data_IF_982297954076
#
_entry.id   IF_982297954076
#
_cell.length_a   1.000
_cell.length_b   1.000
_cell.length_c   1.000
_cell.angle_alpha   90.00
_cell.angle_beta   90.00
_cell.angle_gamma   90.00
#
_symmetry.space_group_name_H-M   'P 1'
#
loop_
_entity.id
_entity.type
_entity.pdbx_description
1 polymer ?
#
# COMPACT_ATOMS: atom_id res chain seq x y z
N UNK A 1 -12.71 23.90 -12.11
CA UNK A 1 -12.02 22.98 -10.60
C UNK A 1 -10.47 22.95 -11.07
N UNK A 2 -9.48 23.11 -10.62
CA UNK A 2 -8.47 23.05 -10.62
C UNK A 2 -8.53 20.61 -10.34
N UNK A 3 -8.32 20.17 -10.80
CA UNK A 3 -8.84 18.54 -10.94
C UNK A 3 -7.48 18.24 -10.11
N UNK A 4 -6.98 18.64 -8.60
CA UNK A 4 -6.12 18.50 -7.97
C UNK A 4 -5.49 17.04 -8.39
N UNK A 5 -4.05 16.78 -9.14
CA UNK A 5 -3.86 15.40 -9.18
C UNK A 5 -3.27 14.65 -7.95
N UNK A 6 -3.74 15.05 -6.70
CA UNK A 6 -3.77 14.25 -5.62
C UNK A 6 -4.63 13.32 -5.10
N UNK A 7 -5.54 12.82 -6.34
CA UNK A 7 -6.02 11.69 -6.79
C UNK A 7 -4.99 10.72 -6.81
N UNK A 8 -4.54 11.07 -8.08
CA UNK A 8 -3.10 9.79 -7.91
C UNK A 8 -2.57 9.56 -7.31
N UNK A 9 -2.13 10.18 -6.02
CA UNK A 9 -1.20 10.20 -4.69
C UNK A 9 -1.91 9.15 -3.76
N UNK A 10 -3.32 9.63 -3.79
CA UNK A 10 -4.49 8.49 -3.13
C UNK A 10 -4.56 7.26 -3.52
N UNK A 11 -4.93 6.93 -4.53
CA UNK A 11 -5.47 6.17 -5.35
C UNK A 11 -4.13 5.01 -5.30
N UNK A 12 -3.26 5.64 -4.96
CA UNK A 12 -1.81 4.89 -5.12
C UNK A 12 -1.42 4.12 -3.73
N UNK A 13 -1.61 5.20 -2.94
CA UNK A 13 -1.56 4.50 -1.40
C UNK A 13 -2.88 3.71 -1.06
N UNK A 14 -4.13 4.15 -1.41
CA UNK A 14 -5.13 3.03 -1.23
C UNK A 14 -5.05 1.88 -1.81
N UNK A 15 -3.94 1.49 -3.04
CA UNK A 15 -3.94 0.17 -3.92
C UNK A 15 -2.65 -0.93 -3.24
N UNK A 16 -1.85 0.31 -2.97
CA UNK A 16 -0.69 -0.47 -1.95
C UNK A 16 -0.83 -0.89 -0.45
N UNK A 17 -1.89 -0.22 -0.29
CA UNK A 17 -2.87 -0.80 1.32
C UNK A 17 -3.46 -2.15 1.51
N UNK A 18 -4.22 -2.01 -0.13
CA UNK A 18 -5.19 -2.86 -0.29
C UNK A 18 -4.12 -4.31 -0.52
N UNK A 19 -2.84 -3.96 -1.43
CA UNK A 19 -1.69 -5.48 -1.66
C UNK A 19 -1.56 -5.70 -0.27
N UNK A 20 -1.16 -5.01 0.51
CA UNK A 20 -0.55 -5.08 1.64
C UNK A 20 -1.95 -6.21 2.82
N UNK A 21 -2.80 -5.54 2.18
CA UNK A 21 -4.29 -6.59 3.08
C UNK A 21 -4.17 -7.98 2.47
N UNK A 22 -4.08 -7.77 0.94
CA UNK A 22 -3.84 -9.36 0.30
C UNK A 22 -2.81 -10.44 0.84
N UNK A 23 -2.19 -9.50 1.06
CA UNK A 23 -0.84 -10.61 2.22
C UNK A 23 -1.03 -10.50 3.22
N UNK A 24 -1.70 -10.26 4.10
CA UNK A 24 -2.32 -10.57 5.42
C UNK A 24 -3.20 -11.55 4.88
N UNK A 25 -4.34 -11.50 3.98
CA UNK A 25 -5.02 -12.79 3.75
C UNK A 25 -4.61 -13.93 3.38
N UNK A 26 -4.04 -13.69 2.34
CA UNK A 26 -2.74 -14.96 1.54
C UNK A 26 -1.87 -15.84 2.83
N UNK A 27 -1.06 -14.96 3.47
CA UNK A 27 0.10 -15.87 4.38
C UNK A 27 -0.82 -16.03 5.92
N UNK A 28 -1.47 -15.09 6.27
CA UNK A 28 -2.15 -15.82 7.60
C UNK A 28 -3.54 -16.54 7.37
N UNK A 29 -4.16 -16.59 6.50
CA UNK A 29 -5.79 -16.84 5.84
C UNK A 29 -6.69 -16.06 6.35
N UNK A 30 -6.60 -15.04 7.40
CA UNK A 30 -7.42 -14.09 7.90
C UNK A 30 -6.73 -12.56 8.50
N UNK A 31 -7.79 -12.22 8.27
CA UNK A 31 -7.70 -10.34 8.08
C UNK A 31 -7.62 -9.56 9.64
N UNK A 32 -8.16 -10.85 11.04
CA UNK A 32 -8.04 -10.16 12.04
C UNK A 32 -6.50 -9.95 12.41
N UNK A 33 -5.39 -10.65 12.19
CA UNK A 33 -4.01 -10.06 11.93
C UNK A 33 -3.35 -9.22 11.44
N UNK A 34 -4.37 -8.42 10.73
CA UNK A 34 -4.24 -6.68 9.97
C UNK A 34 -3.71 -5.75 11.12
N UNK A 35 -3.92 -6.26 12.71
CA UNK A 35 -3.20 -4.98 13.17
C UNK A 35 -2.29 -4.56 13.10
N UNK A 36 -1.33 -3.10 13.50
CA UNK A 36 -0.13 -2.53 13.55
C UNK A 36 1.17 -3.70 13.45
N UNK A 37 0.77 -4.63 13.67
CA UNK A 37 1.85 -5.39 13.70
C UNK A 37 2.03 -6.68 12.30
N UNK A 38 3.51 -6.72 11.85
CA UNK A 38 4.09 -7.23 10.64
C UNK A 38 3.97 -9.08 11.27
N UNK A 39 3.09 -9.41 11.60
CA UNK A 39 3.14 -10.81 12.32
C UNK A 39 1.30 -11.04 12.57
N UNK A 40 1.67 -12.48 12.02
CA UNK A 40 0.19 -13.47 12.07
C UNK A 40 -0.21 -13.55 12.90
N UNK A 41 -1.27 -13.70 13.51
CA UNK A 41 -1.80 -13.77 15.14
C UNK A 41 -1.25 -15.58 15.65
N UNK A 42 -0.74 -15.90 14.90
CA UNK A 42 0.25 -17.60 14.82
C UNK A 42 1.60 -16.81 15.35
N UNK A 43 2.04 -15.95 15.40
CA UNK A 43 3.41 -15.52 15.50
C UNK A 43 3.88 -15.77 14.05
N UNK A 44 3.94 -16.37 12.83
CA UNK A 44 4.58 -16.07 11.64
C UNK A 44 4.83 -14.92 11.36
N UNK A 45 5.91 -14.10 10.22
CA UNK A 45 6.16 -13.13 9.87
C UNK A 45 5.19 -13.05 8.84
N UNK A 46 4.52 -12.27 8.49
CA UNK A 46 4.50 -12.05 6.84
C UNK A 46 5.88 -11.91 6.01
N UNK A 47 5.08 -12.06 4.82
CA UNK A 47 6.33 -12.06 3.51
C UNK A 47 6.63 -10.26 3.74
N UNK A 48 7.91 -10.47 3.66
CA UNK A 48 8.40 -8.85 2.97
C UNK A 48 8.51 -8.62 2.32
N UNK A 49 7.76 -9.75 0.99
CA UNK A 49 7.83 -8.92 -0.33
C UNK A 49 5.93 -8.58 -0.57
N UNK A 50 5.17 -8.61 0.80
CA UNK A 50 3.76 -7.95 0.12
C UNK A 50 3.98 -6.42 1.07
N UNK A 51 4.81 -6.12 1.80
CA UNK A 51 5.82 -5.12 2.52
C UNK A 51 6.06 -3.92 1.39
N UNK A 52 7.16 -5.05 0.78
CA UNK A 52 8.06 -4.28 -0.33
C UNK A 52 7.03 -3.55 -1.35
N UNK A 53 6.19 -4.54 -2.14
CA UNK A 53 5.69 -4.28 -3.04
C UNK A 53 4.13 -3.21 -2.77
N UNK A 54 3.77 -3.08 -1.58
CA UNK A 54 2.76 -2.11 -1.46
C UNK A 54 3.15 -0.85 -1.53
N UNK A 55 4.93 -0.52 -0.68
CA UNK A 55 5.17 0.63 -0.59
C UNK A 55 5.78 1.02 -2.28
N UNK A 56 6.09 -0.06 -2.94
CA UNK A 56 6.43 0.32 -4.24
C UNK A 56 5.23 1.10 -4.67
N UNK A 57 3.80 0.21 -4.70
CA UNK A 57 2.94 0.54 -5.68
C UNK A 57 2.32 2.19 -4.69
N UNK A 58 2.48 2.30 -3.88
CA UNK A 58 2.15 3.45 -2.93
C UNK A 58 3.39 4.24 -3.69
N UNK A 59 4.92 4.46 -3.76
CA UNK A 59 5.20 4.95 -3.77
C UNK A 59 5.04 5.81 -5.26
N UNK A 60 4.74 5.03 -5.90
CA UNK A 60 4.84 5.03 -7.94
C UNK A 60 3.56 5.92 -7.68
N UNK A 61 2.26 6.03 -7.15
CA UNK A 61 1.71 6.64 -6.87
C UNK A 61 1.96 8.12 -6.53
N UNK A 62 1.89 8.00 -5.43
CA UNK A 62 3.16 9.47 -4.84
C UNK A 62 4.13 10.15 -5.76
N UNK A 63 4.95 9.30 -6.41
CA UNK A 63 5.77 9.80 -7.39
C UNK A 63 4.85 10.35 -8.48
N UNK A 64 4.10 9.64 -9.64
CA UNK A 64 3.16 10.26 -10.55
C UNK A 64 2.54 11.51 -10.29
N UNK A 65 1.52 11.76 -9.04
CA UNK A 65 1.03 12.73 -8.31
C UNK A 65 2.30 13.75 -8.59
N UNK A 66 3.77 13.48 -7.99
CA UNK A 66 4.90 14.48 -7.76
C UNK A 66 5.29 15.12 -9.14
N UNK A 67 5.55 13.97 -9.98
CA UNK A 67 5.81 14.36 -11.28
C UNK A 67 4.79 15.27 -12.71
N UNK A 68 3.54 14.92 -12.29
CA UNK A 68 2.38 15.52 -12.91
C UNK A 68 1.91 16.68 -11.70
N UNK A 69 2.68 17.27 -10.46
CA UNK A 69 2.09 18.81 -10.20
C UNK A 69 3.89 19.42 -10.18
N UNK A 70 5.21 19.04 -10.73
CA UNK A 70 5.71 19.74 -11.43
C UNK A 70 5.27 20.79 -12.23
N UNK A 71 5.41 22.10 -11.97
CA UNK A 71 4.88 23.19 -13.14
C UNK A 71 6.20 23.24 -13.35
N UNK A 72 6.44 22.88 -15.31
CA UNK A 72 6.94 23.48 -15.81
C UNK A 72 6.31 24.82 -16.19
#
# INVERSE_FOLDING_TARGET
MSFNNLSYAVIGVLLGLFVLALGQLVDCQNLAGATMALQCPNGTPISKMWLATSMLIAGSGIFTWLYRNRKY
#
